data_IF_224532824348
#
_entry.id   IF_224532824348
#
_cell.length_a   1.000
_cell.length_b   1.000
_cell.length_c   1.000
_cell.angle_alpha   90.00
_cell.angle_beta   90.00
_cell.angle_gamma   90.00
#
_symmetry.space_group_name_H-M   'P 1'
#
loop_
_entity.id
_entity.type
_entity.pdbx_description
1 polymer ?
#
# COMPACT_ATOMS: atom_id res chain seq x y z
N UNK A 1 -13.79 10.31 -7.19
CA UNK A 1 -13.20 10.05 -5.99
C UNK A 1 -13.80 8.92 -5.14
N UNK A 2 -15.15 8.36 -5.26
CA UNK A 2 -15.61 7.02 -5.10
C UNK A 2 -15.02 6.20 -5.54
N UNK A 3 -14.46 6.16 -6.94
CA UNK A 3 -14.24 4.98 -7.63
C UNK A 3 -12.59 5.05 -7.26
N UNK A 4 -11.85 5.82 -6.76
CA UNK A 4 -10.57 5.60 -6.68
C UNK A 4 -10.38 4.52 -5.03
N UNK A 5 -11.22 5.47 -4.04
CA UNK A 5 -10.81 4.40 -3.15
C UNK A 5 -11.38 3.21 -3.26
N UNK A 6 -12.28 2.84 -4.40
CA UNK A 6 -13.12 1.18 -4.46
C UNK A 6 -11.56 0.74 -4.94
N UNK A 7 -10.67 1.28 -6.24
CA UNK A 7 -9.86 0.46 -6.71
C UNK A 7 -8.88 0.41 -5.93
N UNK A 8 -8.59 1.23 -5.24
CA UNK A 8 -7.26 1.09 -3.92
C UNK A 8 -7.84 0.33 -3.03
N UNK A 9 -8.65 0.02 -2.33
CA UNK A 9 -9.33 -0.96 -1.87
C UNK A 9 -8.82 -2.94 -2.20
N UNK A 10 -9.34 -3.03 -3.54
CA UNK A 10 -9.17 -3.86 -4.52
C UNK A 10 -7.71 -3.96 -4.80
N UNK A 11 -7.10 -3.13 -4.82
CA UNK A 11 -5.42 -3.84 -4.92
C UNK A 11 -4.94 -4.38 -3.62
N UNK A 12 -5.29 -3.84 -2.44
CA UNK A 12 -4.57 -4.06 -1.18
C UNK A 12 -5.20 -5.00 -0.96
N UNK A 13 -6.16 -5.74 -1.15
CA UNK A 13 -7.33 -6.93 -1.34
C UNK A 13 -6.57 -8.08 -1.87
N UNK A 14 -5.82 -7.53 -3.34
CA UNK A 14 -5.11 -8.60 -3.91
C UNK A 14 -3.65 -8.55 -3.48
N UNK A 15 -3.01 -7.68 -3.01
CA UNK A 15 -1.79 -7.77 -2.44
C UNK A 15 -1.90 -8.49 -1.29
N UNK A 16 -2.61 -8.57 -0.21
CA UNK A 16 -2.78 -9.61 0.95
C UNK A 16 -2.98 -10.99 0.74
N UNK A 17 -3.41 -11.26 -0.12
CA UNK A 17 -3.76 -12.70 -0.91
C UNK A 17 -2.87 -13.39 -1.34
N UNK A 18 -2.13 -12.49 -1.77
CA UNK A 18 -0.79 -13.13 -2.58
C UNK A 18 0.47 -12.68 -2.08
N UNK A 19 0.50 -12.49 -1.06
CA UNK A 19 1.51 -11.74 -0.37
C UNK A 19 2.26 -12.56 0.40
N UNK A 20 1.82 -14.26 0.92
CA UNK A 20 3.13 -15.32 1.14
C UNK A 20 3.03 -15.80 -0.05
N UNK A 21 2.23 -16.43 -0.86
CA UNK A 21 3.02 -16.91 -2.36
C UNK A 21 4.07 -15.91 -2.86
N UNK A 22 4.06 -14.83 -2.82
CA UNK A 22 5.07 -14.07 -3.28
C UNK A 22 6.68 -14.11 -2.38
N UNK A 23 5.99 -14.25 -1.01
CA UNK A 23 7.14 -14.21 -0.17
C UNK A 23 8.51 -15.62 -0.72
N UNK A 24 7.22 -16.62 -0.65
CA UNK A 24 8.17 -17.94 -0.95
C UNK A 24 8.71 -17.96 -1.80
N UNK A 25 7.96 -17.61 -3.47
CA UNK A 25 8.78 -17.22 -4.69
C UNK A 25 10.05 -16.52 -4.63
N UNK A 26 9.92 -15.63 -3.73
CA UNK A 26 11.34 -14.45 -3.51
C UNK A 26 12.37 -15.16 -2.86
N UNK A 27 12.27 -15.98 -1.74
CA UNK A 27 12.77 -16.75 -1.12
C UNK A 27 13.63 -17.60 -1.94
N UNK A 28 13.12 -18.32 -2.69
CA UNK A 28 13.03 -19.85 -3.48
C UNK A 28 14.46 -18.87 -4.73
N UNK A 29 14.26 -17.82 -5.12
CA UNK A 29 14.91 -17.43 -6.38
C UNK A 29 15.82 -15.97 -5.88
N UNK A 30 16.02 -16.09 -4.81
CA UNK A 30 17.13 -15.62 -4.06
C UNK A 30 18.47 -16.45 -3.50
N UNK A 31 17.52 -17.70 -2.73
CA UNK A 31 18.59 -18.53 -1.90
C UNK A 31 19.32 -19.45 -3.65
N UNK A 32 20.99 -19.55 -3.00
CA UNK A 32 21.82 -19.56 -3.80
C UNK A 32 21.69 -21.17 -4.13
N UNK A 33 20.91 -22.01 -3.12
CA UNK A 33 21.63 -23.51 -2.83
C UNK A 33 20.32 -23.97 -3.90
N UNK A 34 19.38 -23.22 -3.99
CA UNK A 34 18.76 -23.80 -5.10
C UNK A 34 19.58 -23.79 -6.55
N UNK A 35 19.12 -24.67 -7.65
CA UNK A 35 19.61 -25.22 -9.26
C UNK A 35 19.11 -23.98 -9.54
N UNK A 36 19.38 -23.56 -10.90
CA UNK A 36 19.45 -22.28 -11.96
C UNK A 36 17.92 -22.72 -12.30
N UNK A 37 17.71 -23.81 -12.47
CA UNK A 37 16.47 -24.47 -13.32
C UNK A 37 15.12 -23.91 -12.53
N UNK A 38 15.31 -24.47 -10.86
CA UNK A 38 14.77 -23.76 -9.99
C UNK A 38 14.35 -22.49 -9.64
N UNK A 39 15.45 -21.84 -9.71
CA UNK A 39 14.68 -20.23 -9.53
C UNK A 39 14.73 -19.78 -10.74
N UNK A 40 15.26 -19.91 -11.78
CA UNK A 40 14.02 -19.64 -12.66
C UNK A 40 12.61 -19.77 -13.60
N UNK A 41 12.79 -20.91 -12.41
CA UNK A 41 10.95 -21.00 -12.72
C UNK A 41 9.78 -20.48 -11.67
N UNK A 42 10.45 -20.19 -10.73
CA UNK A 42 10.03 -19.44 -9.48
C UNK A 42 9.58 -17.91 -10.34
N UNK A 43 10.97 -17.42 -10.72
CA UNK A 43 11.23 -16.13 -11.18
C UNK A 43 9.81 -16.04 -12.37
N UNK A 44 9.67 -17.08 -13.22
CA UNK A 44 8.58 -16.89 -14.31
C UNK A 44 7.10 -17.32 -13.81
N UNK A 45 7.10 -17.99 -12.11
CA UNK A 45 5.59 -17.69 -11.65
C UNK A 45 5.43 -16.36 -11.08
N UNK A 46 6.18 -15.39 -10.34
CA UNK A 46 6.20 -14.55 -10.37
C UNK A 46 5.64 -13.36 -11.04
N UNK A 47 6.33 -13.76 -12.58
CA UNK A 47 5.85 -12.55 -13.84
C UNK A 47 4.50 -13.23 -13.96
N UNK A 48 3.91 -13.63 -13.69
CA UNK A 48 2.62 -13.88 -13.93
C UNK A 48 1.66 -13.97 -13.06
N UNK A 49 1.66 -13.29 -11.81
CA UNK A 49 1.12 -11.99 -11.10
C UNK A 49 0.30 -11.10 -11.49
N UNK A 50 -1.03 -10.74 -11.38
CA UNK A 50 -1.33 -9.41 -11.92
C UNK A 50 -0.51 -8.39 -11.22
N UNK A 51 0.17 -7.09 -11.98
CA UNK A 51 0.52 -6.05 -11.86
C UNK A 51 -0.13 -5.44 -10.22
N UNK A 52 -1.55 -5.48 -10.44
CA UNK A 52 -2.39 -4.42 -9.36
C UNK A 52 -2.17 -4.73 -7.77
N UNK A 53 -1.52 -6.59 -7.89
CA UNK A 53 -1.28 -7.06 -6.60
C UNK A 53 -0.15 -6.97 -5.77
N UNK A 54 0.81 -6.08 -6.65
CA UNK A 54 2.11 -5.40 -6.27
C UNK A 54 1.92 -4.24 -5.48
N UNK A 55 3.20 -4.39 -4.04
CA UNK A 55 2.94 -3.63 -3.01
C UNK A 55 3.69 -2.00 -3.47
N UNK A 56 4.31 -2.16 -4.52
CA UNK A 56 5.06 -0.83 -5.16
C UNK A 56 3.70 0.05 -5.56
N UNK A 57 2.40 -1.12 -6.12
CA UNK A 57 1.60 0.27 -6.36
C UNK A 57 0.14 1.00 -5.28
N UNK A 58 0.84 0.39 -3.99
CA UNK A 58 0.16 0.57 -3.49
C UNK A 58 0.39 2.35 -2.88
N UNK A 59 -0.67 3.20 -2.97
CA UNK A 59 -0.36 4.48 -2.71
C UNK A 59 -0.89 4.82 -1.29
N UNK A 60 -0.64 5.39 -0.55
CA UNK A 60 -1.18 6.25 0.71
C UNK A 60 -2.52 7.39 0.26
N UNK A 61 -3.71 7.15 0.88
CA UNK A 61 -4.57 8.02 0.48
C UNK A 61 -5.47 8.42 1.48
N UNK A 62 -5.86 9.66 1.45
CA UNK A 62 -7.14 10.41 2.18
C UNK A 62 -8.03 9.04 2.42
N UNK A 63 -8.62 8.69 3.56
CA UNK A 63 -9.96 8.01 3.91
C UNK A 63 -11.43 8.40 3.36
N UNK A 64 -11.41 10.20 3.76
CA UNK A 64 -12.01 11.04 3.22
C UNK A 64 -12.19 11.66 1.67
N UNK A 65 -11.19 12.03 1.26
CA UNK A 65 -11.43 12.71 -0.43
C UNK A 65 -10.82 11.82 -1.23
N UNK A 66 -10.43 10.61 -0.74
CA UNK A 66 -9.04 9.89 -1.86
C UNK A 66 -8.21 10.25 -2.66
N UNK A 67 -7.61 11.65 -1.93
CA UNK A 67 -7.07 12.21 -2.75
C UNK A 67 -5.17 11.38 -2.49
N UNK A 68 -4.19 11.32 -3.31
CA UNK A 68 -2.89 10.44 -3.39
C UNK A 68 -1.78 11.12 -2.85
N UNK A 69 -2.01 12.58 -3.15
CA UNK A 69 -0.96 13.56 -2.50
C UNK A 69 -0.90 13.85 -1.49
N UNK A 70 0.35 14.38 -0.58
CA UNK A 70 0.38 14.82 0.42
C UNK A 70 0.11 14.39 1.91
N UNK A 71 -0.34 13.01 1.81
CA UNK A 71 -0.83 12.33 3.20
C UNK A 71 -0.29 11.83 4.31
N UNK A 72 -0.49 12.56 5.39
CA UNK A 72 -0.10 12.16 6.55
C UNK A 72 -0.71 11.11 6.65
N UNK A 73 0.45 10.26 6.93
CA UNK A 73 0.52 8.34 7.15
C UNK A 73 0.05 8.16 8.45
N UNK A 74 0.41 8.54 9.63
CA UNK A 74 -0.56 8.54 11.03
C UNK A 74 -1.71 8.88 11.17
N UNK A 75 -2.13 9.77 10.59
CA UNK A 75 -3.62 9.95 10.49
C UNK A 75 -4.94 9.50 9.30
N UNK A 76 -3.74 9.29 8.19
CA UNK A 76 -4.25 8.95 7.02
C UNK A 76 -5.50 10.20 6.11
N UNK A 77 -4.89 11.11 6.78
CA UNK A 77 -5.80 12.30 5.85
C UNK A 77 -4.57 13.07 5.40
N UNK A 78 -5.49 13.55 3.75
CA UNK A 78 -5.21 14.78 3.01
C UNK A 78 -4.08 16.00 4.03
N UNK A 79 -3.43 16.82 3.23
CA UNK A 79 -2.68 17.72 4.32
C UNK A 79 -4.57 18.52 4.46
N UNK A 80 -5.37 18.85 3.80
CA UNK A 80 -6.24 19.90 3.82
C UNK A 80 -7.24 19.61 4.79
N UNK A 81 -7.44 17.90 4.60
CA UNK A 81 -8.93 17.25 5.21
C UNK A 81 -8.08 17.33 6.49
N UNK A 82 -6.80 17.08 6.80
CA UNK A 82 -6.49 17.20 8.50
C UNK A 82 -6.71 18.29 8.67
N UNK A 83 -5.97 19.49 8.34
CA UNK A 83 -6.57 20.81 8.61
C UNK A 83 -7.65 21.54 9.19
N UNK A 84 -8.52 21.03 8.38
CA UNK A 84 -9.99 20.95 8.46
C UNK A 84 -10.67 20.41 9.67
N UNK A 85 -10.41 19.31 10.06
CA UNK A 85 -10.90 18.21 11.02
C UNK A 85 -10.02 19.00 12.46
N UNK A 86 -8.72 19.70 12.19
CA UNK A 86 -8.19 19.75 13.47
C UNK A 86 -8.51 20.68 14.10
N UNK A 87 -9.19 21.90 12.90
CA UNK A 87 -9.38 23.19 13.27
C UNK A 87 -11.15 23.32 13.95
N UNK A 88 -11.57 22.10 13.57
CA UNK A 88 -12.94 21.55 13.78
C UNK A 88 -13.08 21.00 15.58
N UNK A 89 -11.53 20.59 15.60
CA UNK A 89 -11.77 19.71 16.77
C UNK A 89 -12.31 18.56 16.99
N UNK A 90 -12.13 17.49 16.05
CA UNK A 90 -12.82 16.56 15.53
C UNK A 90 -11.03 15.18 16.19
N UNK A 91 -9.66 15.80 15.91
CA UNK A 91 -8.20 15.02 16.08
C UNK A 91 -8.19 15.21 17.86
N UNK A 92 -8.62 14.29 18.36
CA UNK A 92 -8.58 13.84 19.93
C UNK A 92 -6.66 14.05 20.03
N UNK A 93 -6.69 14.84 21.39
CA UNK A 93 -5.24 15.34 21.91
C UNK A 93 -4.45 15.92 20.97
N UNK A 94 -4.58 16.52 20.11
CA UNK A 94 -4.42 17.37 18.86
C UNK A 94 -4.10 18.87 19.46
N UNK A 95 -3.18 19.57 19.73
CA UNK A 95 -2.28 20.61 20.38
C UNK A 95 -1.91 21.41 19.40
N UNK A 96 -2.21 22.95 18.93
CA UNK A 96 -1.10 23.70 18.59
C UNK A 96 0.27 23.76 19.01
N UNK A 97 1.01 24.00 18.05
CA UNK A 97 2.44 24.04 18.20
C UNK A 97 2.42 25.70 18.88
N UNK A 98 3.02 25.81 20.29
CA UNK A 98 3.55 26.98 20.63
C UNK A 98 4.69 27.67 19.81
N UNK A 99 4.85 27.19 18.58
CA UNK A 99 6.04 28.19 17.92
C UNK A 99 5.07 29.76 17.22
#
# INVERSE_FOLDING_TARGET
>A
MKNQIQKDKNKRSLNLKFENQRIILKSIMRNSNFSKTVRWNSELELAKFNSNSYKTRLVNRCILTGRSGKTHSAFRYSRLSFLRLARNGFISGLRKSAR
#
